data_IF_569300504609
#
_entry.id   IF_569300504609
#
_cell.length_a   1.000
_cell.length_b   1.000
_cell.length_c   1.000
_cell.angle_alpha   90.00
_cell.angle_beta   90.00
_cell.angle_gamma   90.00
#
_symmetry.space_group_name_H-M   'P 1'
#
loop_
_entity.id
_entity.type
_entity.pdbx_description
1 polymer ?
#
# COMPACT_ATOMS: atom_id res chain seq x y z
N UNK A 1 13.35 29.99 25.79
CA UNK A 1 13.69 28.86 25.50
C UNK A 1 13.00 27.95 25.81
N UNK A 2 12.19 27.55 25.21
CA UNK A 2 11.17 26.31 25.51
C UNK A 2 10.57 25.79 23.65
N UNK A 3 11.11 25.95 22.37
CA UNK A 3 11.06 25.87 21.80
C UNK A 3 11.74 24.29 21.07
N UNK A 4 12.76 23.82 21.61
CA UNK A 4 13.39 22.69 21.55
C UNK A 4 12.33 21.48 22.24
N UNK A 5 12.00 21.79 23.66
CA UNK A 5 11.03 21.31 24.06
C UNK A 5 9.47 21.00 23.85
N UNK A 6 9.28 22.01 22.63
CA UNK A 6 8.04 21.82 22.34
C UNK A 6 7.91 20.66 21.02
N UNK A 7 9.09 21.24 20.25
CA UNK A 7 9.23 20.50 19.08
C UNK A 7 9.67 18.77 19.56
N UNK A 8 10.77 18.69 20.39
CA UNK A 8 10.54 17.00 21.38
C UNK A 8 9.22 16.39 21.27
N UNK A 9 8.34 17.34 21.99
CA UNK A 9 7.24 16.85 22.62
C UNK A 9 6.46 16.76 21.43
N UNK A 10 6.43 17.52 20.06
CA UNK A 10 5.54 17.04 18.92
C UNK A 10 6.24 15.95 18.02
N UNK A 11 7.47 15.67 18.02
CA UNK A 11 7.87 14.70 17.36
C UNK A 11 7.80 13.46 18.29
N UNK A 12 7.96 13.45 19.28
CA UNK A 12 7.20 12.20 20.22
C UNK A 12 5.99 11.53 20.27
N UNK A 13 4.86 12.67 20.20
CA UNK A 13 3.45 12.36 19.74
C UNK A 13 3.03 12.11 18.31
N UNK A 14 3.99 12.25 17.46
CA UNK A 14 3.68 11.40 16.30
C UNK A 14 4.29 10.02 15.99
N UNK A 15 5.46 10.01 16.35
CA UNK A 15 6.08 9.03 16.68
C UNK A 15 5.38 7.70 17.22
N UNK A 16 4.52 8.48 18.36
CA UNK A 16 3.45 7.39 18.87
C UNK A 16 2.15 7.53 18.53
N UNK A 17 1.81 7.92 17.42
CA UNK A 17 0.69 7.74 17.00
C UNK A 17 0.89 7.13 15.83
N UNK A 18 2.05 6.73 15.33
CA UNK A 18 2.23 6.05 14.18
C UNK A 18 2.81 4.63 14.55
N UNK A 19 3.17 4.46 15.87
CA UNK A 19 3.41 3.01 16.81
C UNK A 19 2.18 2.67 17.04
N UNK A 20 0.88 3.31 17.64
CA UNK A 20 -0.51 2.96 17.67
C UNK A 20 -1.49 2.68 16.47
N UNK A 21 -0.67 3.41 15.32
CA UNK A 21 -1.19 3.35 14.18
C UNK A 21 -0.73 2.12 13.30
N UNK A 22 0.31 1.31 13.45
CA UNK A 22 0.47 -0.01 13.28
C UNK A 22 -0.36 -1.20 13.99
N UNK A 23 -1.46 -1.05 13.31
CA UNK A 23 -2.59 -2.34 13.34
C UNK A 23 -2.22 -2.95 12.38
N UNK A 24 -2.45 -4.75 11.71
CA UNK A 24 -2.36 -5.57 11.12
C UNK A 24 -3.26 -4.84 9.74
N UNK A 25 -4.24 -3.90 10.16
CA UNK A 25 -5.46 -3.55 9.46
C UNK A 25 -4.85 -2.29 8.33
N UNK A 26 -3.73 -1.44 8.72
CA UNK A 26 -3.32 -0.41 8.14
C UNK A 26 -1.61 -0.72 7.37
N UNK A 27 -1.28 -2.07 7.46
CA UNK A 27 -0.06 -2.47 7.25
C UNK A 27 -0.67 -3.30 5.33
N UNK A 28 0.45 -2.62 4.36
CA UNK A 28 0.29 -3.08 3.14
C UNK A 28 0.12 -4.63 2.51
N UNK A 29 -0.10 -4.95 2.15
CA UNK A 29 -0.13 -6.42 1.78
C UNK A 29 -1.55 -6.82 0.05
N UNK A 30 -1.13 -7.94 -0.21
CA UNK A 30 -2.12 -8.49 -1.56
C UNK A 30 -2.67 -9.73 -0.92
N UNK A 31 -3.21 -10.46 -1.58
CA UNK A 31 -4.11 -11.72 -1.99
C UNK A 31 -3.68 -12.53 -3.20
N UNK A 32 -3.26 -13.92 -3.42
CA UNK A 32 -3.30 -14.79 -4.09
C UNK A 32 -4.09 -14.21 -5.33
N UNK A 33 -3.64 -14.13 -6.62
CA UNK A 33 -4.82 -13.79 -7.82
C UNK A 33 -4.99 -15.72 -8.70
N UNK A 34 -5.54 -16.04 -8.68
CA UNK A 34 -6.04 -17.21 -9.65
C UNK A 34 -6.21 -16.81 -10.79
N UNK A 35 -5.60 -17.41 -11.78
CA UNK A 35 -5.67 -16.95 -12.97
C UNK A 35 -6.04 -18.79 -14.16
N UNK A 36 -7.41 -18.32 -14.73
CA UNK A 36 -8.14 -19.66 -15.58
C UNK A 36 -8.18 -19.19 -16.78
N UNK A 37 -7.67 -19.99 -18.03
CA UNK A 37 -7.93 -20.05 -19.24
C UNK A 37 -9.30 -20.59 -19.61
N UNK A 38 -10.04 -20.34 -20.08
CA UNK A 38 -11.22 -20.64 -20.95
C UNK A 38 -11.05 -21.46 -22.14
N UNK A 39 -11.88 -22.37 -22.42
CA UNK A 39 -12.08 -23.48 -23.74
C UNK A 39 -12.07 -22.04 -24.95
N UNK A 40 -12.56 -21.75 -25.13
CA UNK A 40 -12.78 -20.08 -25.66
C UNK A 40 -11.31 -19.35 -26.10
N UNK A 41 -10.66 -19.37 -25.58
CA UNK A 41 -8.61 -19.26 -24.77
C UNK A 41 -8.94 -17.72 -24.22
N UNK A 42 -9.81 -17.35 -23.70
CA UNK A 42 -10.11 -16.06 -22.80
C UNK A 42 -9.55 -15.93 -21.77
N UNK A 43 -9.04 -15.58 -20.43
CA UNK A 43 -8.72 -15.69 -19.35
C UNK A 43 -9.69 -15.16 -18.05
N UNK A 44 -10.23 -15.34 -17.45
CA UNK A 44 -10.93 -15.43 -16.07
C UNK A 44 -9.98 -15.13 -15.14
N UNK A 45 -10.18 -14.40 -13.81
CA UNK A 45 -9.20 -14.64 -12.47
C UNK A 45 -9.79 -13.98 -11.09
N UNK A 46 -9.67 -14.51 -10.20
CA UNK A 46 -10.24 -14.14 -9.02
C UNK A 46 -9.42 -12.31 -8.99
N UNK A 47 -10.63 -11.52 -7.81
CA UNK A 47 -10.39 -10.26 -7.83
C UNK A 47 -8.96 -9.84 -7.61
N UNK A 48 -8.06 -8.89 -8.29
CA UNK A 48 -7.21 -8.31 -7.43
C UNK A 48 -7.71 -7.17 -6.06
N UNK A 49 -7.00 -7.52 -5.40
CA UNK A 49 -7.54 -6.96 -4.26
C UNK A 49 -5.80 -6.83 -3.36
N UNK A 50 -5.15 -5.51 -3.32
CA UNK A 50 -4.08 -4.91 -2.62
C UNK A 50 -4.45 -3.69 -1.92
N UNK A 51 -4.16 -3.73 -0.79
CA UNK A 51 -4.13 -2.92 0.49
C UNK A 51 -2.89 -1.64 0.31
N UNK A 52 -2.54 -0.74 0.13
CA UNK A 52 -1.38 0.33 0.53
C UNK A 52 -1.42 0.71 1.73
N UNK A 53 -0.34 0.52 2.94
CA UNK A 53 -0.62 1.00 3.94
C UNK A 53 -0.01 2.63 4.28
N UNK A 54 -1.13 2.56 5.39
CA UNK A 54 -0.48 4.70 5.68
C UNK A 54 0.93 4.82 5.43
N UNK A 55 1.62 4.10 5.81
CA UNK A 55 3.01 4.66 5.90
C UNK A 55 4.00 4.94 4.72
N UNK A 56 3.45 4.45 3.57
CA UNK A 56 3.41 4.81 1.92
C UNK A 56 3.17 5.93 1.20
N UNK A 57 1.46 6.07 1.80
CA UNK A 57 1.10 6.61 0.92
C UNK A 57 0.10 7.89 1.53
N UNK A 58 0.73 8.63 2.49
CA UNK A 58 0.07 9.92 2.69
C UNK A 58 -0.26 10.85 1.59
N UNK A 59 -0.18 10.48 0.30
CA UNK A 59 -1.23 11.38 -0.66
C UNK A 59 -1.51 10.13 -1.37
N UNK A 60 -2.21 9.37 -1.36
CA UNK A 60 -3.11 8.10 -2.20
C UNK A 60 -2.95 8.65 -4.01
N UNK A 61 -3.53 9.77 -4.00
CA UNK A 61 -4.03 10.68 -5.09
C UNK A 61 -2.97 10.63 -6.33
N UNK A 62 -1.86 11.25 -5.84
CA UNK A 62 -0.85 11.25 -6.38
C UNK A 62 0.18 10.13 -7.02
N UNK A 63 -0.44 9.12 -6.40
CA UNK A 63 0.37 7.80 -6.47
C UNK A 63 -0.08 6.87 -7.74
N UNK A 64 0.61 6.95 -8.85
CA UNK A 64 0.25 6.09 -9.71
C UNK A 64 0.69 4.22 -9.45
N UNK A 65 0.03 3.16 -9.64
CA UNK A 65 0.19 1.90 -9.87
C UNK A 65 0.36 1.60 -10.68
N UNK A 66 1.46 0.51 -10.94
CA UNK A 66 2.01 -0.11 -11.79
C UNK A 66 2.30 -1.55 -11.61
N UNK A 67 2.73 -2.51 -12.42
CA UNK A 67 2.28 -3.83 -12.39
C UNK A 67 3.07 -4.74 -13.10
N UNK A 68 4.32 -5.70 -12.48
CA UNK A 68 5.27 -6.24 -12.97
C UNK A 68 4.32 -7.67 -12.62
N UNK A 69 5.13 -9.04 -14.15
CA UNK A 69 4.96 -9.95 -14.13
C UNK A 69 5.95 -10.79 -14.08
N UNK A 70 6.52 -11.38 -13.94
CA UNK A 70 7.85 -12.11 -13.84
C UNK A 70 8.91 -11.47 -13.77
N UNK A 71 9.07 -10.08 -13.26
CA UNK A 71 10.28 -9.08 -13.67
C UNK A 71 9.64 -8.56 -14.54
N UNK A 72 8.87 -8.53 -15.52
CA UNK A 72 8.69 -7.86 -16.92
C UNK A 72 7.50 -6.85 -16.65
N UNK A 73 8.02 -5.45 -17.14
CA UNK A 73 6.23 -4.27 -16.99
C UNK A 73 5.01 -4.48 -17.44
N UNK A 74 4.77 -4.19 -16.69
CA UNK A 74 3.04 -4.69 -17.91
C UNK A 74 2.38 -2.56 -18.33
N UNK A 75 2.21 -2.43 -19.53
CA UNK A 75 1.14 -1.67 -19.99
C UNK A 75 -0.01 -1.52 -19.51
N UNK A 76 -0.41 -0.32 -18.17
CA UNK A 76 -1.46 -0.23 -17.75
C UNK A 76 -2.27 0.81 -18.78
N UNK A 77 -3.11 0.59 -19.35
CA UNK A 77 -4.34 1.02 -20.29
C UNK A 77 -5.27 1.46 -19.70
#
# INVERSE_FOLDING_TARGET
MNYVGQLAGQVLVTVKELYKGINQATLSGCIDVIVVRQPDGTFQCSPFHVRFGKLGVLRSREKVIDIEINGEPVELT
#
